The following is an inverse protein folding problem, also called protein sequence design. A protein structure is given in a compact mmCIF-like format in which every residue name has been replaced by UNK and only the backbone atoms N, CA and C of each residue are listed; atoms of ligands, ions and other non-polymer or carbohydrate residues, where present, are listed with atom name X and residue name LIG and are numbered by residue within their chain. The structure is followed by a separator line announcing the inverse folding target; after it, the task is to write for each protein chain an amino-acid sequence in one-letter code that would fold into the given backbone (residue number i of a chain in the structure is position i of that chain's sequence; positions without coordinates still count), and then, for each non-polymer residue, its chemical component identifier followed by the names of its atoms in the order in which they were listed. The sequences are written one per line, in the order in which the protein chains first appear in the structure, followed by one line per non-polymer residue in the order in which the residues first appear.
data_IF_014828159988
#
_entry.id   IF_014828159988
#
_cell.length_a   1.000
_cell.length_b   1.000
_cell.length_c   1.000
_cell.angle_alpha   90.00
_cell.angle_beta   90.00
_cell.angle_gamma   90.00
#
_symmetry.space_group_name_H-M   'P 1'
#
loop_
_entity.id
_entity.type
_entity.pdbx_description
1 polymer ?
#
# COMPACT_ATOMS: atom_id res chain seq x y z
N UNK A 1 22.53 0.32 22.09
CA UNK A 1 20.81 0.80 22.83
C UNK A 1 20.14 0.84 21.58
N UNK A 2 19.30 -0.18 21.06
CA UNK A 2 18.54 -0.31 19.82
C UNK A 2 17.15 0.28 20.18
N UNK A 3 16.88 1.58 20.65
CA UNK A 3 14.87 2.17 20.41
C UNK A 3 14.58 0.96 19.47
N UNK A 4 13.64 0.40 19.86
CA UNK A 4 12.72 -0.42 19.19
C UNK A 4 11.37 1.03 18.97
N UNK A 5 11.67 1.29 18.03
CA UNK A 5 10.47 2.52 17.59
C UNK A 5 9.32 1.69 17.41
N UNK A 6 8.27 1.40 17.88
CA UNK A 6 7.41 0.45 18.02
C UNK A 6 6.11 1.34 17.27
N UNK A 7 6.24 0.66 15.66
CA UNK A 7 5.57 1.24 15.02
C UNK A 7 4.01 0.60 15.89
N UNK A 8 2.92 1.19 15.59
CA UNK A 8 1.62 0.96 15.48
C UNK A 8 0.82 1.02 14.54
N UNK A 9 0.08 -0.10 13.71
CA UNK A 9 -0.97 -0.35 12.85
C UNK A 9 -1.89 -0.36 13.29
N UNK A 10 -3.11 0.61 12.50
CA UNK A 10 -4.60 0.96 12.31
C UNK A 10 -5.27 1.15 11.57
N UNK A 11 -6.66 0.91 11.13
CA UNK A 11 -7.63 1.39 10.58
C UNK A 11 -7.25 3.07 9.85
N UNK A 12 -7.12 3.86 8.94
CA UNK A 12 -7.19 5.27 8.56
C UNK A 12 -8.54 5.59 9.01
N UNK A 13 -9.34 6.32 10.11
CA UNK A 13 -10.75 6.38 10.37
C UNK A 13 -11.34 7.79 10.35
N UNK A 14 -10.15 8.58 10.88
CA UNK A 14 -10.09 10.27 11.14
C UNK A 14 -9.74 10.99 10.50
N UNK A 15 -9.87 11.75 10.13
CA UNK A 15 -9.72 13.22 9.27
C UNK A 15 -8.35 13.46 9.25
N UNK A 16 -7.92 13.37 10.10
CA UNK A 16 -6.03 13.21 10.28
C UNK A 16 -5.31 11.94 9.99
N UNK A 17 -6.35 11.14 9.72
CA UNK A 17 -5.40 10.03 9.02
C UNK A 17 -5.57 10.09 7.80
N UNK A 18 -6.52 10.51 7.32
CA UNK A 18 -6.80 10.94 5.71
C UNK A 18 -5.54 12.02 5.34
N UNK A 19 -5.56 12.52 6.28
CA UNK A 19 -4.86 13.69 5.38
C UNK A 19 -2.84 12.89 5.87
N UNK A 20 -2.75 12.31 6.42
CA UNK A 20 -1.54 11.57 6.71
C UNK A 20 -1.72 10.43 5.29
N UNK A 21 -2.44 9.66 4.98
CA UNK A 21 -2.18 9.17 3.90
C UNK A 21 -2.57 10.03 2.16
N UNK A 22 -2.94 11.00 2.01
CA UNK A 22 -2.16 11.93 1.10
C UNK A 22 -0.83 12.45 1.26
N UNK A 23 -0.52 12.80 1.95
CA UNK A 23 0.94 13.31 2.46
C UNK A 23 1.95 12.10 1.60
N UNK A 24 1.48 10.31 2.19
CA UNK A 24 2.62 9.99 1.54
C UNK A 24 2.16 9.30 0.51
N UNK A 25 1.05 9.62 0.17
CA UNK A 25 0.62 9.27 -1.67
C UNK A 25 1.32 10.33 -2.21
N UNK A 26 1.58 11.24 -2.60
CA UNK A 26 2.09 12.64 -2.91
C UNK A 26 3.70 12.09 -2.50
N UNK A 27 4.15 12.25 -1.68
CA UNK A 27 5.32 11.60 -1.48
C UNK A 27 5.81 10.70 -2.16
N UNK A 28 5.09 9.81 -2.15
CA UNK A 28 5.30 8.56 -3.12
C UNK A 28 5.55 8.51 -4.81
N UNK A 29 4.33 9.34 -5.00
CA UNK A 29 4.62 9.46 -6.67
C UNK A 29 5.56 10.74 -6.95
N UNK A 30 5.87 11.32 -6.34
CA UNK A 30 6.47 12.12 -6.20
C UNK A 30 8.01 11.95 -6.80
N UNK A 31 8.49 10.41 -5.51
CA UNK A 31 9.71 9.67 -5.81
C UNK A 31 9.29 9.09 -6.33
N UNK A 32 8.49 8.61 -7.40
CA UNK A 32 8.83 7.73 -8.70
C UNK A 32 9.04 8.27 -9.72
N UNK A 33 8.84 9.82 -9.98
CA UNK A 33 8.55 10.46 -10.92
C UNK A 33 7.24 10.44 -11.79
N UNK A 34 6.16 10.23 -11.31
CA UNK A 34 5.21 9.93 -12.12
C UNK A 34 4.40 10.88 -11.61
N UNK A 35 4.04 11.32 -13.03
CA UNK A 35 2.97 12.27 -12.64
C UNK A 35 1.50 12.18 -12.00
N UNK A 36 1.63 12.64 -11.01
CA UNK A 36 0.05 12.37 -10.44
C UNK A 36 -1.35 13.10 -10.85
N UNK A 37 -1.01 13.53 -12.03
CA UNK A 37 -1.94 14.31 -13.04
C UNK A 37 -2.58 13.06 -13.71
N UNK A 38 -2.50 11.61 -13.66
CA UNK A 38 -3.20 10.68 -14.33
C UNK A 38 -4.43 10.33 -13.15
N UNK A 39 -5.24 10.34 -14.30
CA UNK A 39 -6.97 9.41 -14.00
C UNK A 39 -7.49 9.79 -12.42
N UNK A 40 -8.08 11.30 -12.17
CA UNK A 40 -8.99 11.25 -11.58
C UNK A 40 -8.38 11.31 -9.39
N UNK A 41 -7.04 11.11 -9.83
CA UNK A 41 -6.19 10.96 -8.31
C UNK A 41 -6.70 11.84 -7.20
N UNK A 42 -7.08 13.42 -7.73
CA UNK A 42 -7.62 14.08 -7.34
C UNK A 42 -9.01 14.02 -6.17
N UNK A 43 -9.33 13.52 -7.27
CA UNK A 43 -10.81 12.74 -6.89
C UNK A 43 -10.98 11.75 -6.02
N UNK A 44 -10.25 10.59 -6.05
CA UNK A 44 -9.95 9.87 -5.21
C UNK A 44 -9.50 10.18 -4.16
N UNK A 45 -8.60 11.08 -3.99
CA UNK A 45 -8.09 12.24 -3.02
C UNK A 45 -9.09 12.14 -2.22
N UNK A 46 -10.18 13.02 -2.84
CA UNK A 46 -11.32 13.76 -2.00
C UNK A 46 -12.45 13.08 -1.70
N UNK A 47 -12.61 11.63 -2.11
CA UNK A 47 -13.64 10.57 -1.55
C UNK A 47 -13.24 10.01 -0.66
N UNK A 48 -11.71 9.96 0.04
CA UNK A 48 -11.23 8.92 0.93
C UNK A 48 -12.27 8.83 2.15
N UNK A 49 -12.72 7.85 2.85
CA UNK A 49 -11.57 6.67 2.30
C UNK A 49 -12.10 5.67 0.74
N UNK A 50 -13.12 5.98 0.59
CA UNK A 50 -13.88 6.34 -0.68
C UNK A 50 -14.14 4.70 -0.73
N UNK A 51 -13.42 4.00 -2.10
CA UNK A 51 -13.13 2.38 -2.19
C UNK A 51 -12.44 1.75 -1.32
N UNK A 52 -11.55 2.52 -0.52
CA UNK A 52 -11.00 1.83 0.74
C UNK A 52 -11.94 1.30 2.01
N UNK A 53 -13.38 1.92 1.91
CA UNK A 53 -14.25 2.10 3.05
C UNK A 53 -14.58 0.20 2.85
N UNK A 54 -14.48 0.14 4.34
CA UNK A 54 -15.78 -1.27 4.64
C UNK A 54 -16.68 -0.90 3.84
N UNK A 55 -17.46 -2.22 3.87
CA UNK A 55 -17.17 -3.69 3.87
C UNK A 55 -16.30 -4.13 3.04
N UNK A 56 -16.23 -3.55 1.97
CA UNK A 56 -15.36 -4.36 0.90
C UNK A 56 -13.84 -3.00 0.24
N UNK A 57 -13.55 -2.66 1.81
CA UNK A 57 -11.89 -1.67 1.88
C UNK A 57 -11.73 -1.79 3.15
N UNK A 58 -10.37 -1.46 3.43
CA UNK A 58 -9.47 -0.81 4.20
C UNK A 58 -8.57 -0.16 3.55
N UNK A 59 -8.52 0.82 4.55
CA UNK A 59 -6.82 1.70 4.81
C UNK A 59 -6.51 1.65 5.91
N UNK A 60 -4.98 1.18 5.77
CA UNK A 60 -4.16 0.87 7.05
C UNK A 60 -2.78 2.01 6.94
N UNK A 61 -2.80 2.29 8.32
CA UNK A 61 -1.76 3.43 8.46
C UNK A 61 -0.75 2.83 9.51
N UNK A 62 0.31 3.23 9.60
CA UNK A 62 1.58 2.92 10.24
C UNK A 62 1.93 3.85 10.87
N UNK A 63 1.70 4.21 12.35
CA UNK A 63 2.63 5.07 12.96
C UNK A 63 3.41 4.81 13.85
N UNK A 64 4.87 5.54 13.86
CA UNK A 64 5.64 5.45 15.37
C UNK A 64 5.16 6.68 15.83
N UNK A 65 6.05 6.96 17.46
CA UNK A 65 5.52 8.04 18.33
C UNK A 65 6.01 9.41 17.75
N UNK A 66 6.95 9.23 16.40
CA UNK A 66 6.73 11.31 15.92
C UNK A 66 6.39 11.01 14.60
N UNK A 67 5.10 10.23 13.78
CA UNK A 67 4.61 10.21 12.50
C UNK A 67 6.32 10.06 11.41
N UNK A 68 6.91 9.22 11.47
CA UNK A 68 7.92 9.37 10.68
C UNK A 68 8.38 7.38 10.36
N UNK A 69 7.80 7.19 9.22
CA UNK A 69 8.17 5.76 8.69
C UNK A 69 8.72 5.54 7.80
N UNK A 70 9.96 5.41 8.01
CA UNK A 70 10.76 4.74 6.37
C UNK A 70 12.28 3.83 7.54
N UNK A 71 12.35 2.66 6.72
CA UNK A 71 13.65 1.83 6.91
C UNK A 71 13.56 0.55 8.41
N UNK A 72 12.37 1.02 8.88
CA UNK A 72 12.57 -0.50 10.17
C UNK A 72 11.78 -1.90 9.94
N UNK A 73 11.55 -2.35 8.66
CA UNK A 73 10.60 -3.29 8.18
C UNK A 73 9.38 -3.23 8.16
N UNK A 74 8.56 -2.02 8.54
CA UNK A 74 7.28 -1.58 8.31
C UNK A 74 6.84 -2.09 6.87
N UNK A 75 7.23 -2.14 6.07
CA UNK A 75 6.53 -2.62 4.77
C UNK A 75 6.09 -3.85 5.17
N UNK A 76 6.75 -4.98 5.50
CA UNK A 76 6.43 -6.04 5.88
C UNK A 76 5.19 -6.35 6.51
N UNK A 77 5.10 -5.80 7.84
CA UNK A 77 4.38 -5.32 8.96
C UNK A 77 2.85 -4.89 7.95
N UNK A 78 3.05 -3.80 7.28
CA UNK A 78 1.85 -3.46 6.75
C UNK A 78 1.09 -4.34 5.84
N UNK A 79 1.93 -5.36 5.11
CA UNK A 79 1.75 -6.41 4.01
C UNK A 79 0.96 -7.34 4.45
N UNK A 80 1.80 -7.64 5.79
CA UNK A 80 1.23 -8.87 6.23
C UNK A 80 -0.14 -8.60 7.47
N UNK A 81 -0.52 -7.58 7.43
CA UNK A 81 -1.67 -7.12 7.96
C UNK A 81 -2.48 -6.75 7.01
N UNK A 82 -2.75 -6.08 6.00
CA UNK A 82 -3.62 -6.00 5.16
C UNK A 82 -3.57 -7.46 4.38
N UNK A 83 -2.85 -8.47 4.45
CA UNK A 83 -3.08 -9.87 4.26
C UNK A 83 -4.59 -10.57 5.06
N UNK A 84 -3.87 -10.43 6.33
CA UNK A 84 -4.98 -10.69 7.59
C UNK A 84 -6.21 -10.48 7.08
N UNK A 85 -6.47 -8.62 6.60
CA UNK A 85 -8.03 -7.87 6.49
C UNK A 85 -8.54 -8.37 5.89
N UNK A 86 -8.00 -8.29 4.13
CA UNK A 86 -8.42 -9.38 3.30
C UNK A 86 -8.93 -10.32 3.19
N UNK A 87 -8.31 -11.14 4.39
CA UNK A 87 -9.15 -12.81 4.60
C UNK A 87 -9.96 -12.88 5.19
N UNK A 88 -9.91 -12.27 6.62
CA UNK A 88 -11.32 -11.30 7.16
C UNK A 88 -12.47 -11.10 6.33
N UNK A 89 -12.21 -10.35 5.43
CA UNK A 89 -13.46 -9.67 4.81
C UNK A 89 -13.83 -11.16 3.61
N UNK A 90 -13.19 -11.80 3.21
CA UNK A 90 -13.63 -13.05 2.26
C UNK A 90 -13.07 -12.85 0.90
N UNK A 91 -12.05 -12.16 0.77
CA UNK A 91 -11.23 -11.69 -0.62
C UNK A 91 -10.87 -13.40 -0.91
N UNK A 92 -10.79 -13.46 -1.70
CA UNK A 92 -9.81 -15.06 -2.77
C UNK A 92 -8.83 -14.69 -2.87
N UNK A 93 -8.24 -13.55 -3.44
CA UNK A 93 -7.25 -13.40 -4.32
C UNK A 93 -6.81 -11.96 -3.90
N UNK A 94 -5.63 -11.39 -3.93
CA UNK A 94 -5.08 -10.24 -3.60
C UNK A 94 -4.02 -9.79 -4.81
N UNK A 95 -4.05 -8.88 -5.50
CA UNK A 95 -3.55 -8.42 -6.58
C UNK A 95 -3.08 -7.26 -6.52
N UNK A 96 -1.49 -6.75 -6.71
CA UNK A 96 -0.36 -5.59 -7.08
C UNK A 96 0.26 -5.67 -8.20
N UNK A 97 0.34 -4.58 -8.48
CA UNK A 97 1.88 -4.29 -9.42
C UNK A 97 2.46 -3.44 -9.17
N UNK A 98 3.86 -3.84 -9.63
CA UNK A 98 5.19 -3.37 -8.60
C UNK A 98 6.35 -2.61 -10.57
N UNK A 99 7.73 -2.37 -10.16
CA UNK A 99 7.97 -1.72 -11.15
C UNK A 99 9.59 -2.90 -10.65
N UNK A 100 10.20 -3.29 -11.85
CA UNK A 100 11.23 -3.93 -11.82
C UNK A 100 12.45 -3.23 -10.90
N UNK A 101 12.77 -1.48 -10.78
CA UNK A 101 13.67 -1.11 -10.01
C UNK A 101 13.12 -1.35 -8.45
N UNK A 102 11.96 -1.40 -7.96
CA UNK A 102 11.44 -1.65 -6.45
C UNK A 102 12.23 -3.09 -6.00
N UNK A 103 13.31 -3.60 -6.13
CA UNK A 103 14.17 -4.69 -5.58
C UNK A 103 13.71 -4.91 -4.35
N UNK A 104 13.70 -4.40 -3.14
CA UNK A 104 13.29 -4.29 -1.95
C UNK A 104 11.45 -5.06 -1.92
N UNK A 105 10.89 -3.67 -2.84
CA UNK A 105 9.14 -4.64 -2.10
C UNK A 105 9.25 -5.84 -3.20
N UNK A 106 9.39 -6.26 -4.02
CA UNK A 106 9.61 -7.70 -4.98
C UNK A 106 10.23 -8.67 -4.09
N UNK A 107 11.14 -8.33 -3.41
CA UNK A 107 11.42 -9.43 -2.12
C UNK A 107 10.99 -9.79 -1.26
N UNK A 108 10.27 -8.82 -1.00
CA UNK A 108 8.93 -8.98 0.52
C UNK A 108 7.79 -9.69 -0.27
N UNK A 109 7.14 -9.27 -1.01
CA UNK A 109 5.83 -9.46 -1.83
C UNK A 109 6.63 -11.11 -2.37
N UNK A 110 7.43 -11.50 -2.66
CA UNK A 110 8.07 -13.08 -3.00
C UNK A 110 7.57 -13.57 -1.65
N UNK A 111 8.38 -13.22 -0.41
CA UNK A 111 8.70 -13.30 0.59
C UNK A 111 6.96 -13.77 1.18
N UNK A 112 6.15 -13.05 1.19
CA UNK A 112 4.64 -12.98 1.33
C UNK A 112 3.81 -13.93 0.49
N UNK A 113 4.22 -14.54 -0.31
CA UNK A 113 3.76 -16.00 -0.86
C UNK A 113 2.75 -15.24 -2.37
N UNK A 114 3.73 -14.30 -2.98
CA UNK A 114 2.89 -13.33 -4.21
C UNK A 114 3.58 -14.12 -5.27
N UNK A 115 2.71 -14.59 -6.32
CA UNK A 115 3.12 -15.16 -7.43
C UNK A 115 3.64 -14.15 -8.85
N UNK A 116 4.23 -14.20 -9.65
CA UNK A 116 4.04 -13.43 -10.88
C UNK A 116 3.13 -14.01 -11.77
N UNK A 117 2.19 -12.92 -12.16
CA UNK A 117 0.70 -12.94 -12.84
C UNK A 117 1.35 -12.19 -14.20
N UNK A 118 0.43 -12.80 -15.29
CA UNK A 118 -0.33 -11.93 -16.69
C UNK A 118 -0.85 -10.36 -16.58
N UNK A 119 -0.49 -9.11 -17.01
CA UNK A 119 -1.09 -8.23 -16.58
C UNK A 119 -2.44 -8.26 -16.41
N UNK A 120 -3.71 -8.11 -15.52
CA UNK A 120 -4.61 -7.88 -15.76
C UNK A 120 -5.34 -6.51 -15.64
N UNK A 121 -5.00 -5.20 -16.13
CA UNK A 121 -5.36 -4.26 -16.11
C UNK A 121 -4.22 -3.60 -17.43
N UNK A 122 -4.90 -2.64 -18.42
CA UNK A 122 -3.30 -1.45 -18.98
C UNK A 122 -2.81 -0.38 -18.24
N UNK A 123 -1.46 -0.56 -17.97
CA UNK A 123 -0.41 0.62 -17.41
C UNK A 123 -0.23 1.12 -18.63
N UNK A 124 0.11 2.37 -18.26
CA UNK A 124 0.69 3.47 -19.54
C UNK A 124 2.53 3.20 -18.87
N UNK A 125 3.06 2.20 -17.85
CA UNK A 125 4.48 2.41 -16.86
C UNK A 125 4.86 0.69 -17.55
N UNK A 126 6.17 0.82 -18.46
CA UNK A 126 6.29 -0.36 -19.09
C UNK A 126 7.37 -0.76 -18.09
N UNK A 127 7.04 -2.06 -18.59
CA UNK A 127 7.91 -3.23 -17.75
C UNK A 127 7.18 -3.11 -16.44
N UNK A 128 5.84 -2.50 -16.16
CA UNK A 128 5.29 -3.23 -14.81
C UNK A 128 5.04 -4.94 -14.75
N UNK A 129 5.30 -5.51 -13.51
CA UNK A 129 5.34 -6.33 -13.06
C UNK A 129 4.33 -6.95 -12.23
N UNK A 130 3.12 -7.34 -12.88
CA UNK A 130 1.68 -8.03 -11.59
C UNK A 130 2.34 -9.20 -11.03
N UNK A 131 1.54 -9.12 -9.72
CA UNK A 131 1.63 -10.13 -8.80
C UNK A 131 0.32 -10.58 -8.20
N UNK A 132 0.22 -11.94 -7.91
CA UNK A 132 -1.33 -12.47 -6.88
C UNK A 132 -1.49 -13.01 -5.99
N UNK A 133 -1.70 -13.14 -4.77
CA UNK A 133 -1.23 -14.36 -3.43
C UNK A 133 -2.98 -14.55 -3.70
N UNK A 134 -3.18 -15.74 -3.78
CA UNK A 134 -4.27 -16.68 -3.48
C UNK A 134 -4.21 -16.55 -1.59
N UNK A 135 -5.80 -16.07 -0.98
CA UNK A 135 -6.23 -15.72 0.11
C UNK A 135 -6.59 -16.86 1.08
#
# INVERSE_FOLDING_TARGET
MTTSDSFVISPAETQEDFNAVLQLFEAYALALGIDLSFQDFAAEVASLPGKYALPTGCLLLARDQEGQGRGSGLGKMLAERVIVEARRMGYQKMRLDTLPSMQSARALYKAGGFEEIEPYYRTPIQGTIFMELQL
#
